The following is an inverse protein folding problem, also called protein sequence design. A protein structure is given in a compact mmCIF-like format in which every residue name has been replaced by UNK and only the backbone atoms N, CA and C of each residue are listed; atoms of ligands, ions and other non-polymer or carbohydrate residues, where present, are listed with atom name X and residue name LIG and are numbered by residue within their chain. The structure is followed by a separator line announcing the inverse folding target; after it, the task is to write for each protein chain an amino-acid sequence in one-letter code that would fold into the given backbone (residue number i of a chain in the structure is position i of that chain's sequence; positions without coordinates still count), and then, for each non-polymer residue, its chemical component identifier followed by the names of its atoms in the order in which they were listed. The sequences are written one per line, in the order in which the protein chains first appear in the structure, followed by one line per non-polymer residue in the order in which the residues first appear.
data_IF_148179411448
#
_entry.id   IF_148179411448
#
_cell.length_a   1.000
_cell.length_b   1.000
_cell.length_c   1.000
_cell.angle_alpha   90.00
_cell.angle_beta   90.00
_cell.angle_gamma   90.00
#
_symmetry.space_group_name_H-M   'P 1'
#
loop_
_entity.id
_entity.type
_entity.pdbx_description
1 polymer ?
#
# COMPACT_ATOMS: atom_id res chain seq x y z
N UNK A 1 -13.69 -2.18 -4.92
CA UNK A 1 -13.83 -1.91 -3.70
C UNK A 1 -13.14 -0.40 -3.41
N UNK A 2 -13.45 0.39 -2.36
CA UNK A 2 -12.61 1.99 -2.03
C UNK A 2 -11.64 1.53 -0.67
N UNK A 3 -10.46 2.23 -2.05
CA UNK A 3 -9.26 1.96 -1.03
C UNK A 3 -9.13 1.95 0.21
N UNK A 4 -8.94 1.06 1.66
CA UNK A 4 -9.38 0.92 2.85
C UNK A 4 -8.25 0.53 3.66
N UNK A 5 -7.58 1.53 4.73
CA UNK A 5 -6.75 0.87 5.90
C UNK A 5 -7.17 0.70 7.14
N UNK A 6 -6.81 -0.95 7.16
CA UNK A 6 -7.19 -2.20 8.38
C UNK A 6 -6.13 -2.00 9.42
N UNK A 7 -6.56 -1.64 10.20
CA UNK A 7 -5.36 -2.18 11.48
C UNK A 7 -5.40 -3.64 12.27
N UNK A 8 -4.40 -4.15 12.00
CA UNK A 8 -3.84 -5.12 12.27
C UNK A 8 -3.68 -5.98 13.91
N UNK A 9 -4.13 -6.85 13.92
CA UNK A 9 -3.84 -6.92 16.08
C UNK A 9 -2.36 -6.71 16.22
N UNK A 10 -1.87 -6.40 15.65
CA UNK A 10 -0.15 -6.62 16.21
C UNK A 10 0.17 -5.12 16.21
N UNK A 11 -0.42 -4.45 15.39
CA UNK A 11 0.38 -2.44 14.93
C UNK A 11 0.41 -2.12 14.27
N UNK A 12 0.43 -3.24 13.02
CA UNK A 12 0.91 -3.05 11.53
C UNK A 12 -0.83 -2.49 11.07
N UNK A 13 -0.68 -2.42 9.97
CA UNK A 13 -2.04 -1.69 8.75
C UNK A 13 -1.11 -2.19 7.80
N UNK A 14 -2.95 -3.07 7.03
CA UNK A 14 -2.80 -3.07 5.60
C UNK A 14 -3.71 -2.03 4.79
N UNK A 15 -3.31 -1.69 3.60
CA UNK A 15 -3.47 -0.62 2.58
C UNK A 15 -4.66 -1.69 1.84
N UNK A 16 -6.13 -1.90 1.62
CA UNK A 16 -6.61 -3.46 1.10
C UNK A 16 -7.21 -1.91 -0.21
N UNK A 17 -7.23 -2.77 -1.51
CA UNK A 17 -7.77 -2.35 -2.49
C UNK A 17 -8.42 -2.82 -3.73
N UNK A 18 -8.79 -2.76 -4.64
CA UNK A 18 -8.92 -3.50 -5.60
C UNK A 18 -7.98 -3.44 -6.84
N UNK A 19 -8.11 -4.17 -7.43
CA UNK A 19 -7.36 -4.52 -8.65
C UNK A 19 -6.98 -3.32 -10.09
N UNK A 20 -8.15 -3.23 -9.81
CA UNK A 20 -8.41 -1.61 -10.78
C UNK A 20 -7.50 -0.37 -10.25
N UNK A 21 -7.51 -0.20 -9.04
CA UNK A 21 -6.99 0.99 -8.00
C UNK A 21 -5.34 0.94 -7.83
N UNK A 22 -4.62 -0.44 -8.47
CA UNK A 22 -3.37 -0.82 -8.58
C UNK A 22 -2.31 0.42 -8.75
N UNK A 23 -3.02 0.60 -10.45
CA UNK A 23 -2.27 2.17 -10.89
C UNK A 23 -2.25 3.34 -10.09
N UNK A 24 -3.43 3.82 -9.62
CA UNK A 24 -4.02 4.51 -8.50
C UNK A 24 -3.02 4.96 -7.43
N UNK A 25 -2.53 3.57 -6.92
CA UNK A 25 -1.93 3.26 -5.72
C UNK A 25 -0.37 3.19 -5.63
N UNK A 26 0.13 2.89 -7.01
CA UNK A 26 1.21 2.72 -7.75
C UNK A 26 1.79 4.55 -7.49
N UNK A 27 0.53 5.38 -8.40
CA UNK A 27 0.84 6.57 -8.83
C UNK A 27 0.64 7.67 -7.37
N UNK A 28 -0.01 7.03 -6.67
CA UNK A 28 0.04 7.56 -5.18
C UNK A 28 1.32 8.03 -4.59
N UNK A 29 1.81 6.23 -4.22
CA UNK A 29 3.42 6.42 -4.10
C UNK A 29 4.34 7.34 -4.34
N UNK A 30 4.50 7.08 -6.05
CA UNK A 30 5.10 7.78 -6.80
C UNK A 30 5.34 9.66 -5.99
N UNK A 31 4.04 10.07 -6.07
CA UNK A 31 3.87 11.17 -5.79
C UNK A 31 4.25 11.61 -4.61
N UNK A 32 3.88 10.77 -4.10
CA UNK A 32 4.35 11.22 -2.18
C UNK A 32 5.65 10.94 -1.69
N UNK A 33 6.02 9.86 -2.40
CA UNK A 33 7.48 8.86 -2.00
C UNK A 33 8.30 8.79 -2.87
N UNK A 34 8.21 8.89 -4.36
CA UNK A 34 8.95 9.12 -5.38
C UNK A 34 8.99 7.50 -5.73
N UNK A 35 9.81 6.94 -6.77
CA UNK A 35 10.20 5.58 -6.98
C UNK A 35 9.50 4.69 -5.93
N UNK A 36 9.29 3.44 -5.92
CA UNK A 36 8.91 2.36 -5.12
C UNK A 36 10.40 1.53 -5.65
N UNK A 37 10.95 0.50 -5.16
CA UNK A 37 12.23 -0.20 -5.26
C UNK A 37 10.58 -1.48 -5.10
N UNK A 38 11.12 -2.77 -6.15
CA UNK A 38 10.28 -4.15 -6.13
C UNK A 38 11.46 -4.76 -6.26
N UNK A 39 10.92 -5.94 -5.05
CA UNK A 39 11.81 -6.96 -5.07
C UNK A 39 10.34 -7.87 -5.02
N UNK A 40 10.22 -9.21 -6.35
CA UNK A 40 9.45 -10.15 -6.24
C UNK A 40 9.95 -11.32 -5.82
N UNK A 41 8.82 -12.21 -4.84
CA UNK A 41 9.36 -13.61 -4.52
C UNK A 41 7.72 -14.14 -4.88
N UNK A 42 8.06 -15.49 -4.58
CA UNK A 42 7.50 -16.49 -5.10
C UNK A 42 5.62 -16.62 -4.91
N UNK A 43 6.24 -15.95 -3.62
CA UNK A 43 4.18 -15.50 -2.85
C UNK A 43 4.01 -14.09 -2.77
N UNK A 44 4.86 -13.22 -2.89
CA UNK A 44 4.49 -11.56 -2.13
C UNK A 44 5.87 -10.59 -2.97
N UNK A 45 5.41 -9.79 -3.57
CA UNK A 45 6.49 -8.61 -3.77
C UNK A 45 7.12 -8.28 -2.36
N UNK A 46 8.17 -7.39 -2.41
CA UNK A 46 8.72 -6.35 -1.23
C UNK A 46 8.65 -5.68 -1.85
N UNK A 47 7.94 -4.00 -1.29
CA UNK A 47 8.64 -3.12 -2.01
C UNK A 47 8.86 -2.21 -0.91
N UNK A 48 9.70 -1.02 -1.52
CA UNK A 48 10.27 -0.10 -0.73
C UNK A 48 10.41 1.17 -0.94
N UNK A 49 9.93 1.69 0.02
CA UNK A 49 9.20 2.98 -0.91
C UNK A 49 9.45 4.08 0.89
N UNK A 50 9.48 5.76 0.62
CA UNK A 50 9.56 6.25 2.10
C UNK A 50 10.29 6.21 3.29
N UNK A 51 11.48 5.28 2.88
CA UNK A 51 12.15 4.53 3.76
C UNK A 51 11.95 3.35 4.67
N UNK A 52 10.82 2.57 4.26
CA UNK A 52 10.32 1.60 4.50
C UNK A 52 9.88 0.78 4.02
N UNK A 53 9.58 -0.75 4.46
CA UNK A 53 9.00 -2.03 3.58
C UNK A 53 8.21 -2.41 3.55
N UNK A 54 7.19 -2.93 2.40
CA UNK A 54 5.89 -3.10 2.70
C UNK A 54 5.75 -4.57 1.97
N UNK A 55 5.22 -5.16 2.22
CA UNK A 55 4.49 -7.07 1.59
C UNK A 55 3.42 -6.17 0.86
N UNK A 56 3.84 -6.26 -0.42
CA UNK A 56 2.82 -6.42 -1.68
C UNK A 56 1.93 -8.13 -2.18
N UNK A 57 1.15 -8.43 -1.57
CA UNK A 57 0.12 -9.62 -2.01
C UNK A 57 -1.06 -9.59 -3.31
N UNK A 58 -0.63 -9.66 -3.81
CA UNK A 58 -2.60 -9.53 -5.11
C UNK A 58 -2.88 -11.72 -4.96
N UNK A 59 -3.37 -11.42 -3.71
CA UNK A 59 -4.30 -13.03 -4.14
C UNK A 59 -5.81 -13.07 -4.51
N UNK A 60 -5.87 -13.55 -5.24
CA UNK A 60 -7.24 -13.42 -5.87
C UNK A 60 -8.02 -12.27 -6.14
N UNK A 61 -7.55 -11.52 -7.01
CA UNK A 61 -7.52 -9.97 -7.27
C UNK A 61 -8.15 -9.10 -5.98
N UNK A 62 -7.55 -9.42 -4.97
CA UNK A 62 -7.80 -8.49 -3.76
C UNK A 62 -6.23 -8.09 -3.44
N UNK A 63 -5.85 -7.07 -3.85
CA UNK A 63 -4.12 -6.58 -3.58
C UNK A 63 -4.30 -5.73 -2.36
N UNK A 64 -3.56 -5.78 -1.51
CA UNK A 64 -3.37 -5.24 -0.65
C UNK A 64 -1.66 -5.19 -0.07
N UNK A 65 -1.32 -3.73 0.36
CA UNK A 65 -0.18 -3.68 0.89
C UNK A 65 0.12 -3.59 2.59
N UNK A 66 1.20 -3.79 2.73
CA UNK A 66 0.91 -4.55 4.93
C UNK A 66 2.42 -3.82 5.10
N UNK A 67 2.23 -2.75 5.92
CA UNK A 67 3.23 -2.54 6.96
C UNK A 67 3.73 -3.38 7.70
N UNK A 68 5.01 -3.56 8.37
CA UNK A 68 4.99 -4.02 9.27
C UNK A 68 5.94 -3.22 10.81
N UNK A 69 5.86 -1.83 10.92
CA UNK A 69 6.18 -0.96 11.71
C UNK A 69 4.87 0.18 11.53
N UNK A 70 5.37 1.10 12.64
CA UNK A 70 4.19 2.12 13.17
C UNK A 70 4.45 3.33 11.88
N UNK A 71 5.99 3.71 11.40
CA UNK A 71 5.79 4.20 10.45
C UNK A 71 5.71 4.38 8.87
N UNK A 72 5.49 2.63 8.39
CA UNK A 72 4.73 2.05 7.42
C UNK A 72 3.36 2.42 7.79
N UNK A 73 2.96 2.24 8.74
CA UNK A 73 1.02 2.28 9.33
C UNK A 73 0.98 4.15 8.81
N UNK A 74 1.92 5.06 9.19
CA UNK A 74 1.77 6.47 8.50
C UNK A 74 1.77 6.45 7.46
N UNK A 75 2.77 6.06 6.52
CA UNK A 75 2.61 6.08 5.13
C UNK A 75 1.61 5.31 4.18
N UNK A 76 1.03 4.64 4.86
CA UNK A 76 -0.35 3.80 4.23
C UNK A 76 -1.50 4.65 4.72
N UNK A 77 -1.58 5.51 5.46
CA UNK A 77 -2.30 6.39 5.43
C UNK A 77 -2.20 7.64 5.30
N UNK A 78 -1.67 8.09 4.60
CA UNK A 78 -0.81 9.05 3.57
C UNK A 78 -1.43 9.06 1.99
N UNK A 79 -1.28 7.48 1.61
CA UNK A 79 -1.61 7.07 0.58
C UNK A 79 -3.49 6.89 0.40
N UNK A 80 -4.09 6.25 1.39
CA UNK A 80 -5.25 6.17 1.53
C UNK A 80 -5.86 7.65 1.40
N UNK A 81 -5.66 8.60 2.14
CA UNK A 81 -6.15 9.76 2.25
C UNK A 81 -5.86 10.65 0.83
N UNK A 82 -4.75 10.30 0.22
CA UNK A 82 -4.26 10.79 -1.17
C UNK A 82 -5.39 10.25 -1.86
N UNK A 83 -5.99 9.48 -2.01
CA UNK A 83 -6.76 8.49 -2.80
C UNK A 83 -8.39 8.95 -2.78
N UNK A 84 -8.38 8.89 -1.55
CA UNK A 84 -10.09 9.70 -1.33
C UNK A 84 -10.23 10.83 -1.40
N UNK A 85 -9.20 11.99 -1.67
CA UNK A 85 -9.14 13.29 -2.02
C UNK A 85 -9.35 13.47 -3.49
N UNK A 86 -8.67 12.25 -4.20
CA UNK A 86 -8.94 12.79 -5.91
C UNK A 86 -10.21 11.52 -6.49
N UNK A 87 -11.63 11.38 -4.91
CA UNK A 87 -12.56 10.99 -5.58
C UNK A 87 -13.08 12.08 -6.12
N UNK A 88 -14.01 12.49 -7.38
CA UNK A 88 -14.57 13.77 -7.44
C UNK A 88 -15.72 13.42 -7.04
#
# INVERSE_FOLDING_TARGET
MPVTLLSLPNGNSSLEFASDEIEAVRQAILDLFGEAASEPHVTYSALAFGGEKFLFQNEWDDPCLIASTEEGSHLLLQIEQRLLEKTP
#
